data_IF_480552871184
#
_entry.id   IF_480552871184
#
_cell.length_a   1.000
_cell.length_b   1.000
_cell.length_c   1.000
_cell.angle_alpha   90.00
_cell.angle_beta   90.00
_cell.angle_gamma   90.00
#
_symmetry.space_group_name_H-M   'P 1'
#
loop_
_entity.id
_entity.type
_entity.pdbx_description
1 polymer ?
#
# COMPACT_ATOMS: atom_id res chain seq x y z
N UNK A 1 -1.56 37.63 -70.21
CA UNK A 1 -0.41 36.97 -68.86
C UNK A 1 0.75 35.55 -69.49
N UNK A 2 1.49 35.67 -69.43
CA UNK A 2 2.65 34.48 -69.49
C UNK A 2 2.38 33.31 -68.18
N UNK A 3 1.99 32.65 -68.24
CA UNK A 3 1.85 31.50 -67.15
C UNK A 3 3.01 31.36 -66.88
N UNK A 4 3.03 31.78 -65.13
CA UNK A 4 4.90 31.22 -64.94
C UNK A 4 5.13 30.03 -64.65
N UNK A 5 4.19 29.02 -64.63
CA UNK A 5 4.92 27.75 -64.88
C UNK A 5 5.15 26.91 -66.17
N UNK A 6 4.90 28.02 -67.21
CA UNK A 6 4.95 27.57 -68.44
C UNK A 6 6.35 28.04 -69.03
N UNK A 7 6.43 29.59 -68.19
CA UNK A 7 7.91 29.99 -68.53
C UNK A 7 9.21 29.03 -67.42
N UNK A 8 8.80 28.51 -66.68
CA UNK A 8 9.40 27.28 -65.49
C UNK A 8 9.90 25.94 -66.69
N UNK A 9 8.68 25.47 -67.06
CA UNK A 9 8.78 24.11 -68.03
C UNK A 9 9.46 24.51 -69.21
N UNK A 10 9.58 25.35 -69.76
CA UNK A 10 10.45 25.95 -70.78
C UNK A 10 12.00 25.92 -70.44
N UNK A 11 12.39 26.31 -69.10
CA UNK A 11 13.15 26.51 -68.65
C UNK A 11 14.17 25.46 -68.50
N UNK A 12 13.26 24.56 -67.79
CA UNK A 12 14.07 22.92 -67.75
C UNK A 12 14.13 21.99 -68.92
N UNK A 13 13.32 22.25 -69.99
CA UNK A 13 13.19 21.34 -70.93
C UNK A 13 14.58 22.36 -71.85
N UNK A 14 14.63 23.72 -71.94
CA UNK A 14 15.68 24.65 -72.76
C UNK A 14 16.89 24.03 -72.42
N UNK A 15 17.45 23.97 -70.73
CA UNK A 15 18.62 23.94 -69.93
C UNK A 15 18.19 22.64 -69.23
N UNK A 16 18.36 21.99 -69.30
CA UNK A 16 18.07 20.63 -68.13
C UNK A 16 19.02 20.91 -67.31
N UNK A 17 20.41 20.80 -67.90
CA UNK A 17 21.49 20.59 -66.96
C UNK A 17 21.64 21.52 -65.52
N UNK A 18 21.29 23.03 -66.21
CA UNK A 18 21.02 23.79 -65.36
C UNK A 18 20.10 23.71 -64.45
N UNK A 19 19.05 23.46 -64.72
CA UNK A 19 17.84 22.80 -63.95
C UNK A 19 17.70 21.90 -62.86
N UNK A 20 18.49 20.74 -63.30
CA UNK A 20 18.68 19.53 -62.01
C UNK A 20 19.93 20.19 -61.39
N UNK A 21 20.87 21.13 -61.65
CA UNK A 21 21.79 21.70 -60.67
C UNK A 21 21.09 22.45 -59.84
N UNK A 22 19.88 23.36 -60.41
CA UNK A 22 19.27 24.36 -59.28
C UNK A 22 18.74 23.35 -58.46
N UNK A 23 18.10 22.38 -58.67
CA UNK A 23 16.90 21.81 -57.84
C UNK A 23 17.46 20.83 -56.97
N UNK A 24 18.91 20.21 -57.23
CA UNK A 24 19.87 19.25 -56.44
C UNK A 24 20.70 20.72 -55.49
N UNK A 25 20.71 22.06 -55.97
CA UNK A 25 21.34 23.36 -54.85
C UNK A 25 20.27 23.23 -54.05
N UNK A 26 18.84 23.36 -54.41
CA UNK A 26 17.61 23.50 -53.74
C UNK A 26 17.76 22.34 -52.60
N UNK A 27 17.79 21.12 -52.90
CA UNK A 27 17.61 20.27 -52.16
C UNK A 27 18.75 19.70 -51.15
N UNK A 28 19.71 20.43 -51.92
CA UNK A 28 21.00 20.41 -50.75
C UNK A 28 21.03 21.37 -49.21
N UNK A 29 20.65 22.46 -50.40
CA UNK A 29 20.88 24.30 -49.13
C UNK A 29 19.32 23.24 -48.16
N UNK A 30 18.32 23.23 -48.38
CA UNK A 30 17.09 22.85 -47.79
C UNK A 30 17.56 21.47 -46.61
N UNK A 31 18.35 21.10 -47.23
CA UNK A 31 18.83 19.53 -46.38
C UNK A 31 20.08 20.42 -45.12
N UNK A 32 21.00 21.65 -45.51
CA UNK A 32 21.53 21.92 -45.03
C UNK A 32 20.61 23.20 -43.81
N UNK A 33 19.73 23.64 -43.67
CA UNK A 33 18.72 24.29 -43.38
C UNK A 33 18.13 23.31 -41.75
N UNK A 34 18.00 21.56 -42.74
CA UNK A 34 17.14 20.83 -41.77
C UNK A 34 18.39 19.76 -41.24
N UNK A 35 19.93 19.74 -41.97
CA UNK A 35 20.98 19.32 -40.86
C UNK A 35 21.66 20.81 -40.68
N UNK A 36 21.71 21.11 -38.87
CA UNK A 36 22.16 22.15 -38.15
C UNK A 36 23.64 21.95 -38.04
N UNK A 37 24.57 22.82 -37.30
CA UNK A 37 25.83 22.78 -37.51
C UNK A 37 26.52 22.39 -36.95
N UNK A 38 26.47 21.16 -36.44
CA UNK A 38 27.36 19.62 -35.61
C UNK A 38 27.55 19.06 -36.59
N UNK A 39 28.78 18.44 -36.79
CA UNK A 39 29.26 17.07 -37.74
C UNK A 39 28.64 15.80 -37.02
N UNK A 40 28.66 15.69 -36.01
CA UNK A 40 28.02 14.31 -34.98
C UNK A 40 26.50 14.21 -35.10
N UNK A 41 25.33 15.16 -35.47
CA UNK A 41 24.19 14.78 -36.06
C UNK A 41 23.96 14.85 -37.48
N UNK A 42 23.85 13.51 -38.05
CA UNK A 42 23.95 13.78 -39.86
C UNK A 42 22.19 13.35 -40.00
N UNK A 43 21.45 14.72 -39.41
CA UNK A 43 19.80 14.84 -39.34
C UNK A 43 19.52 16.02 -38.59
N UNK A 44 18.50 16.63 -38.45
CA UNK A 44 17.47 17.75 -38.14
C UNK A 44 17.57 17.09 -36.61
N UNK A 45 18.44 18.04 -35.80
CA UNK A 45 17.21 18.04 -34.62
C UNK A 45 15.81 18.46 -34.72
N UNK A 46 15.31 17.22 -35.15
CA UNK A 46 13.59 16.70 -35.28
C UNK A 46 13.56 15.86 -33.65
N UNK A 47 14.14 16.83 -32.40
CA UNK A 47 13.83 16.64 -31.36
C UNK A 47 12.13 15.84 -31.27
N UNK A 48 11.83 14.62 -31.22
CA UNK A 48 10.74 14.34 -30.77
C UNK A 48 10.48 14.83 -29.43
N UNK A 49 10.00 15.85 -28.97
CA UNK A 49 9.69 15.89 -27.50
C UNK A 49 8.31 14.83 -27.31
N UNK A 50 8.88 13.93 -26.51
CA UNK A 50 7.92 12.67 -25.47
C UNK A 50 7.43 13.72 -24.35
N UNK A 51 7.63 14.53 -23.97
CA UNK A 51 7.04 15.08 -22.89
C UNK A 51 5.64 14.54 -23.01
N UNK A 52 4.69 14.94 -22.41
CA UNK A 52 3.58 15.16 -22.11
C UNK A 52 2.88 16.23 -22.64
N UNK A 53 3.73 17.47 -22.46
CA UNK A 53 3.48 18.49 -23.00
C UNK A 53 3.59 19.09 -24.32
N UNK A 54 3.86 18.23 -25.36
CA UNK A 54 3.76 17.87 -26.77
C UNK A 54 3.15 17.70 -27.34
N UNK A 55 1.86 16.24 -26.45
CA UNK A 55 0.77 16.13 -27.05
C UNK A 55 -0.57 17.25 -26.50
N UNK A 56 -0.49 17.60 -25.90
CA UNK A 56 -1.64 18.70 -25.68
C UNK A 56 -1.22 20.37 -26.16
N UNK A 57 -2.45 20.72 -26.56
CA UNK A 57 -2.24 22.18 -27.20
C UNK A 57 -1.73 23.21 -26.31
N UNK A 58 -1.03 24.19 -26.53
CA UNK A 58 -0.61 25.44 -25.42
C UNK A 58 -1.29 25.68 -24.66
N UNK A 59 -0.84 25.36 -23.42
CA UNK A 59 -1.74 26.04 -22.43
C UNK A 59 -2.83 27.45 -22.54
N UNK A 60 -2.06 28.42 -23.23
CA UNK A 60 -2.46 29.76 -23.68
C UNK A 60 -4.05 29.43 -24.53
N UNK A 61 -4.01 28.28 -25.28
CA UNK A 61 -4.92 28.27 -26.09
C UNK A 61 -6.02 26.76 -26.23
N UNK A 62 -5.57 26.83 -24.54
CA UNK A 62 -7.16 25.47 -24.08
C UNK A 62 -7.22 25.58 -22.68
N UNK A 63 -8.39 26.34 -22.23
CA UNK A 63 -8.85 26.52 -20.83
C UNK A 63 -8.57 25.37 -20.08
N UNK A 64 -9.09 23.81 -20.40
CA UNK A 64 -9.19 22.22 -20.10
C UNK A 64 -7.79 21.93 -19.51
N UNK A 65 -7.03 22.04 -20.71
CA UNK A 65 -5.13 22.02 -20.51
C UNK A 65 -4.67 23.20 -19.63
N UNK A 66 -5.00 24.50 -19.23
CA UNK A 66 -4.71 25.50 -18.46
C UNK A 66 -5.86 25.06 -16.78
N UNK A 67 -6.54 24.58 -16.90
CA UNK A 67 -7.39 23.89 -15.82
C UNK A 67 -6.11 22.66 -15.20
N UNK A 68 -5.68 21.59 -15.72
CA UNK A 68 -5.33 20.56 -15.59
C UNK A 68 -3.95 21.12 -14.74
N UNK A 69 -2.87 21.74 -15.54
CA UNK A 69 -1.70 21.76 -14.99
C UNK A 69 -1.89 22.63 -13.59
N UNK A 70 -2.95 23.62 -13.62
CA UNK A 70 -3.14 24.54 -12.55
C UNK A 70 -3.11 23.83 -11.29
N UNK A 71 -4.21 22.50 -11.58
CA UNK A 71 -4.08 21.18 -10.50
C UNK A 71 -2.77 20.83 -10.50
N UNK A 72 -2.54 20.11 -10.95
CA UNK A 72 -1.10 19.34 -11.38
C UNK A 72 0.15 20.46 -10.44
N UNK A 73 0.07 21.95 -10.55
CA UNK A 73 0.97 22.88 -9.89
C UNK A 73 0.50 23.27 -8.50
N UNK A 74 -0.90 23.05 -8.31
CA UNK A 74 -1.23 23.31 -6.81
C UNK A 74 -1.58 22.43 -5.76
N UNK A 75 -2.19 21.25 -6.34
CA UNK A 75 -2.21 20.02 -5.72
C UNK A 75 -1.62 18.80 -5.50
N UNK A 76 -0.54 18.47 -6.72
CA UNK A 76 0.15 17.31 -6.90
C UNK A 76 0.99 17.19 -5.86
N UNK A 77 1.39 16.55 -5.41
CA UNK A 77 2.80 15.56 -5.66
C UNK A 77 2.89 14.92 -6.21
N UNK A 78 3.55 14.43 -7.31
CA UNK A 78 3.89 13.86 -8.73
C UNK A 78 3.65 12.02 -8.08
N UNK A 79 2.55 11.67 -7.61
CA UNK A 79 2.44 10.16 -7.42
C UNK A 79 2.05 9.31 -8.27
N UNK A 80 3.08 8.43 -9.18
CA UNK A 80 3.00 7.57 -9.38
C UNK A 80 2.15 6.14 -8.69
N UNK A 81 1.40 5.67 -9.85
CA UNK A 81 0.68 3.88 -9.11
C UNK A 81 1.31 3.27 -9.88
N UNK A 82 1.83 1.75 -9.28
CA UNK A 82 2.29 0.70 -10.22
C UNK A 82 1.07 0.16 -9.89
N UNK A 83 0.36 -0.60 -10.58
CA UNK A 83 -0.94 -1.25 -10.29
C UNK A 83 -0.50 -2.84 -10.95
N UNK A 84 -0.29 -4.04 -10.01
CA UNK A 84 -0.40 -5.11 -10.74
C UNK A 84 -2.73 -6.07 -10.21
N UNK A 85 -2.55 -6.58 -10.97
CA UNK A 85 -3.72 -7.14 -11.54
C UNK A 85 -3.49 -8.68 -11.40
N UNK A 86 -4.32 -9.00 -10.19
CA UNK A 86 -3.67 -10.73 -10.06
C UNK A 86 -5.03 -11.43 -10.09
N UNK A 87 -5.17 -12.26 -11.31
CA UNK A 87 -6.51 -12.95 -11.84
C UNK A 87 -6.02 -14.70 -10.86
N UNK A 88 -7.17 -15.13 -10.64
CA UNK A 88 -7.42 -16.54 -10.56
C UNK A 88 -9.28 -16.54 -10.60
N UNK A 89 -8.70 -18.30 -10.50
CA UNK A 89 -10.61 -18.65 -10.59
C UNK A 89 -11.41 -18.05 -9.41
N UNK A 90 -12.76 -17.62 -9.96
CA UNK A 90 -14.03 -17.57 -9.11
C UNK A 90 -13.92 -18.44 -7.39
N UNK A 91 -13.90 -17.70 -6.31
CA UNK A 91 -13.71 -18.59 -4.65
C UNK A 91 -12.86 -19.01 -4.58
N UNK A 92 -11.54 -18.73 -5.44
CA UNK A 92 -10.07 -18.88 -4.76
C UNK A 92 -9.62 -18.46 -3.66
N UNK A 93 -10.29 -17.26 -2.94
CA UNK A 93 -10.01 -16.16 -2.07
C UNK A 93 -10.48 -16.37 -0.85
N UNK A 94 -11.22 -18.40 -0.95
CA UNK A 94 -12.34 -18.94 0.08
C UNK A 94 -10.77 -20.23 0.65
N UNK A 95 -9.73 -19.92 -0.07
CA UNK A 95 -8.52 -20.82 0.20
C UNK A 95 -7.46 -20.19 0.70
N UNK A 96 -6.75 -20.38 1.71
CA UNK A 96 -5.69 -19.63 2.10
C UNK A 96 -4.76 -19.77 1.23
N UNK A 97 -4.24 -20.98 0.81
CA UNK A 97 -3.44 -20.84 -0.51
C UNK A 97 -3.35 -19.59 -1.42
N UNK A 98 -4.24 -18.93 -1.93
CA UNK A 98 -4.23 -18.10 -2.42
C UNK A 98 -3.50 -16.65 -1.82
N UNK A 99 -4.66 -16.49 -0.60
CA UNK A 99 -3.44 -15.20 0.27
C UNK A 99 -2.04 -15.47 0.12
N UNK A 100 -1.96 -16.72 0.57
CA UNK A 100 -0.66 -16.62 0.77
C UNK A 100 0.50 -16.26 -0.51
N UNK A 101 -0.22 -16.77 -1.66
CA UNK A 101 0.03 -16.26 -3.56
C UNK A 101 0.32 -14.96 -3.56
N UNK A 102 -1.19 -14.11 -2.65
CA UNK A 102 -1.10 -12.92 -2.71
C UNK A 102 -0.20 -11.83 -1.64
N UNK A 103 -0.06 -12.48 -0.89
CA UNK A 103 1.48 -11.99 0.45
C UNK A 103 2.53 -12.40 -0.60
N UNK A 104 2.83 -13.34 -0.90
CA UNK A 104 4.03 -13.02 -1.37
C UNK A 104 4.69 -12.28 -2.99
N UNK A 105 3.24 -12.27 -3.40
CA UNK A 105 3.20 -10.87 -4.68
C UNK A 105 3.44 -9.23 -4.19
N UNK A 106 2.78 -9.48 -3.14
CA UNK A 106 2.96 -8.05 -1.98
C UNK A 106 4.10 -7.78 -1.60
N UNK A 107 5.18 -8.78 -1.33
CA UNK A 107 6.56 -9.15 -0.90
C UNK A 107 7.56 -8.81 -1.43
N UNK A 108 7.22 -9.45 -2.73
CA UNK A 108 7.91 -9.24 -4.08
C UNK A 108 7.77 -7.56 -4.22
N UNK A 109 6.66 -7.26 -4.48
CA UNK A 109 6.04 -6.04 -4.47
C UNK A 109 7.16 -4.91 -4.05
N UNK A 110 7.91 -5.22 -2.70
CA UNK A 110 8.11 -4.55 -1.14
C UNK A 110 9.59 -4.98 -1.66
N UNK A 111 9.76 -5.68 -2.17
CA UNK A 111 11.22 -5.97 -2.26
C UNK A 111 12.07 -5.38 -3.95
N UNK A 112 11.44 -5.66 -4.66
CA UNK A 112 11.51 -4.45 -5.54
C UNK A 112 12.85 -3.52 -5.81
N UNK A 113 14.10 -3.35 -6.07
CA UNK A 113 14.97 -2.91 -5.67
C UNK A 113 14.93 -1.51 -6.34
N UNK A 114 14.71 -1.32 -7.53
CA UNK A 114 14.80 -0.32 -8.17
C UNK A 114 13.52 0.42 -7.67
N UNK A 115 12.27 0.06 -7.13
CA UNK A 115 11.13 1.04 -6.82
C UNK A 115 11.47 2.09 -5.52
N UNK A 116 12.59 0.95 -4.78
CA UNK A 116 12.99 1.03 -3.31
C UNK A 116 13.10 2.94 -3.00
N UNK A 117 13.67 3.47 -3.50
CA UNK A 117 14.25 4.75 -2.99
C UNK A 117 13.09 5.93 -3.48
N UNK A 118 11.88 5.49 -4.01
CA UNK A 118 11.08 6.34 -4.47
C UNK A 118 9.51 5.96 -4.24
N UNK A 119 9.80 4.95 -3.26
CA UNK A 119 8.50 4.35 -2.61
C UNK A 119 7.63 5.52 -1.76
N UNK A 120 6.85 5.97 -1.72
CA UNK A 120 5.61 6.93 -1.16
C UNK A 120 5.47 5.28 0.48
N UNK A 121 5.66 6.19 1.22
CA UNK A 121 5.20 5.65 2.79
C UNK A 121 3.38 6.06 2.51
N UNK A 122 2.40 5.27 2.79
CA UNK A 122 1.25 6.22 3.36
C UNK A 122 0.96 5.93 4.33
N UNK A 123 1.45 5.21 5.54
CA UNK A 123 1.95 5.12 7.30
C UNK A 123 1.46 4.21 7.32
N UNK A 124 0.47 2.63 6.20
CA UNK A 124 0.64 1.31 6.66
C UNK A 124 1.92 0.62 5.57
N UNK A 125 2.89 1.53 4.88
CA UNK A 125 3.35 0.72 3.86
C UNK A 125 3.32 1.73 2.50
N UNK A 126 4.47 1.05 1.67
CA UNK A 126 4.36 1.57 0.31
C UNK A 126 3.80 0.68 -0.37
N UNK A 127 3.43 -0.16 -0.17
CA UNK A 127 2.61 -1.90 -1.09
C UNK A 127 1.09 -1.68 -0.26
N UNK A 128 -0.21 -1.07 -1.00
CA UNK A 128 -1.44 -1.39 -0.37
C UNK A 128 -2.19 -2.95 -1.06
N UNK A 129 -2.23 -3.75 -0.82
CA UNK A 129 -2.78 -5.17 -1.37
C UNK A 129 -3.87 -5.84 -0.41
N UNK A 130 -4.24 -6.61 -0.68
CA UNK A 130 -5.34 -7.16 0.13
C UNK A 130 -4.53 -8.13 0.94
N UNK A 131 -2.95 -9.13 0.64
CA UNK A 131 -2.85 -9.79 1.73
C UNK A 131 -2.10 -8.95 2.91
N UNK A 132 -1.44 -7.50 2.84
CA UNK A 132 -1.11 -6.76 4.22
C UNK A 132 -2.46 -6.51 4.79
N UNK A 133 -3.22 -6.02 4.34
CA UNK A 133 -4.40 -5.82 5.02
C UNK A 133 -5.06 -7.12 5.95
N UNK A 134 -5.51 -8.40 5.26
CA UNK A 134 -5.69 -9.65 5.52
C UNK A 134 -4.74 -9.43 6.93
N UNK A 135 -3.13 -9.69 6.58
CA UNK A 135 -2.32 -9.76 7.51
C UNK A 135 -2.46 -8.92 9.21
N UNK A 136 -2.36 -7.41 8.82
CA UNK A 136 -2.52 -6.67 9.80
C UNK A 136 -3.66 -7.21 10.83
N UNK A 137 -5.27 -7.38 10.12
CA UNK A 137 -6.24 -7.93 10.70
C UNK A 137 -5.98 -9.19 11.49
N UNK A 138 -5.22 -9.93 10.99
CA UNK A 138 -5.02 -11.40 11.85
C UNK A 138 -3.98 -10.64 13.10
N UNK A 139 -2.78 -10.06 12.77
CA UNK A 139 -2.16 -9.45 14.05
C UNK A 139 -2.82 -8.76 15.18
N UNK A 140 -4.01 -7.48 14.74
CA UNK A 140 -4.23 -6.62 15.43
C UNK A 140 -5.82 -7.40 16.17
N UNK A 141 -6.38 -8.08 15.12
CA UNK A 141 -8.32 -8.07 14.94
C UNK A 141 -8.86 -9.66 15.67
N UNK A 142 -8.48 -10.72 15.07
CA UNK A 142 -8.14 -11.53 14.87
C UNK A 142 -8.29 -12.68 16.26
N UNK A 143 -9.50 -12.79 16.84
CA UNK A 143 -9.82 -13.36 18.10
C UNK A 143 -8.96 -14.86 18.28
N UNK A 144 -8.54 -15.64 17.39
CA UNK A 144 -7.80 -16.36 17.49
C UNK A 144 -6.22 -16.78 17.62
N UNK A 145 -5.91 -15.64 16.94
CA UNK A 145 -4.40 -15.32 17.06
C UNK A 145 -4.03 -14.52 18.22
N UNK A 146 -4.33 -15.50 19.41
CA UNK A 146 -4.06 -15.05 20.82
C UNK A 146 -3.10 -15.52 21.83
N UNK A 147 -1.70 -15.83 21.25
CA UNK A 147 -0.69 -16.47 21.96
C UNK A 147 -0.15 -15.56 23.45
N UNK A 148 0.20 -14.00 22.85
CA UNK A 148 0.47 -13.34 23.59
C UNK A 148 -0.78 -13.06 24.41
N UNK A 149 -2.14 -13.19 24.31
CA UNK A 149 -3.39 -13.08 25.45
C UNK A 149 -3.59 -13.92 26.31
N UNK A 150 -3.27 -15.02 25.83
CA UNK A 150 -3.43 -16.76 26.48
C UNK A 150 -1.96 -16.66 27.44
N UNK A 151 -1.14 -15.94 27.24
CA UNK A 151 0.04 -15.62 28.33
C UNK A 151 0.09 -15.02 29.32
N UNK A 152 -0.73 -13.39 29.26
CA UNK A 152 -1.28 -12.51 30.21
C UNK A 152 -2.65 -13.60 30.87
N UNK A 153 -3.50 -14.20 30.00
CA UNK A 153 -4.08 -14.81 30.79
C UNK A 153 -3.47 -16.02 32.09
N UNK A 154 -2.73 -16.71 31.56
CA UNK A 154 -1.89 -17.89 32.22
C UNK A 154 -1.41 -17.44 33.38
N UNK A 155 -0.45 -16.03 33.54
CA UNK A 155 0.52 -15.85 34.43
C UNK A 155 -1.06 -14.94 35.76
N UNK A 156 -1.67 -14.13 34.80
CA UNK A 156 -2.85 -13.49 35.80
C UNK A 156 -3.48 -15.00 36.95
N UNK A 157 -3.92 -15.88 36.06
CA UNK A 157 -4.43 -17.00 36.86
C UNK A 157 -3.36 -17.73 37.89
N UNK A 158 -2.20 -17.79 37.60
CA UNK A 158 -1.33 -18.00 38.99
C UNK A 158 -0.86 -16.79 39.74
N UNK A 159 -0.96 -15.61 39.43
CA UNK A 159 -1.18 -14.86 40.16
C UNK A 159 -2.48 -14.87 41.54
N UNK A 160 -3.41 -15.11 40.62
CA UNK A 160 -4.55 -15.31 41.48
C UNK A 160 -4.60 -16.62 42.37
N UNK A 161 -4.12 -17.34 42.14
CA UNK A 161 -3.87 -18.77 42.69
C UNK A 161 -2.36 -18.75 43.59
N UNK A 162 -1.48 -17.71 43.70
CA UNK A 162 -0.32 -17.58 44.84
C UNK A 162 -0.79 -17.53 46.29
N UNK A 163 0.29 -17.89 46.59
CA UNK A 163 0.46 -17.56 48.32
C UNK A 163 1.42 -16.84 48.51
N UNK A 164 1.57 -16.35 50.08
CA UNK A 164 2.41 -15.61 50.12
C UNK A 164 3.53 -15.41 50.04
N UNK A 165 4.39 -16.30 49.85
CA UNK A 165 6.01 -16.64 48.97
C UNK A 165 6.08 -16.63 47.62
N UNK A 166 4.96 -16.98 47.42
CA UNK A 166 4.81 -16.58 45.71
C UNK A 166 4.34 -15.81 44.90
N UNK A 167 3.41 -15.14 45.69
CA UNK A 167 2.87 -13.71 44.98
C UNK A 167 3.72 -12.58 44.26
N UNK A 168 4.56 -12.23 44.80
CA UNK A 168 5.78 -11.66 44.23
C UNK A 168 6.39 -11.63 43.04
N UNK A 169 6.72 -13.11 42.94
CA UNK A 169 7.07 -13.93 41.90
C UNK A 169 6.23 -13.92 40.81
N UNK A 170 5.18 -14.23 41.12
CA UNK A 170 3.85 -14.56 39.96
C UNK A 170 3.29 -13.09 39.65
N UNK A 171 3.36 -12.10 40.18
CA UNK A 171 3.33 -10.51 40.20
C UNK A 171 4.39 -10.31 38.58
N UNK A 172 5.86 -10.68 39.10
CA UNK A 172 6.66 -10.84 38.21
C UNK A 172 6.31 -10.94 36.83
N UNK A 173 6.28 -12.39 36.47
CA UNK A 173 5.92 -13.15 35.57
C UNK A 173 4.10 -12.35 34.81
N UNK A 174 3.78 -11.71 35.30
CA UNK A 174 2.61 -11.43 35.00
C UNK A 174 2.65 -10.11 34.10
N UNK A 175 4.00 -9.26 35.05
CA UNK A 175 4.28 -8.09 34.53
C UNK A 175 5.35 -7.68 33.11
N UNK A 176 5.90 -9.22 33.25
CA UNK A 176 6.76 -9.74 32.11
C UNK A 176 6.18 -10.17 30.85
N UNK A 177 4.54 -10.97 30.92
CA UNK A 177 3.40 -11.31 29.83
C UNK A 177 3.40 -10.11 29.07
N UNK A 178 3.17 -9.09 29.95
CA UNK A 178 2.64 -7.97 29.69
C UNK A 178 3.71 -6.91 28.78
N UNK A 179 4.90 -6.87 29.22
CA UNK A 179 6.04 -6.23 28.78
C UNK A 179 6.28 -6.89 26.96
N UNK A 180 5.63 -8.33 27.37
CA UNK A 180 5.63 -8.84 25.93
C UNK A 180 4.40 -8.80 24.71
N UNK A 181 3.47 -7.96 25.16
CA UNK A 181 2.77 -7.40 24.34
C UNK A 181 2.82 -6.69 23.42
N UNK A 182 2.05 -7.00 21.96
CA UNK A 182 3.06 -5.95 20.73
C UNK A 182 1.85 -4.30 20.73
N UNK A 183 2.99 -3.62 21.39
CA UNK A 183 2.44 -1.63 21.41
C UNK A 183 2.52 -1.32 20.40
N UNK A 184 2.87 -1.97 19.05
CA UNK A 184 3.13 -1.05 18.02
C UNK A 184 2.00 -1.38 17.08
N UNK A 185 1.68 -0.50 15.81
CA UNK A 185 0.88 -0.92 14.92
C UNK A 185 1.66 -1.83 13.97
N UNK A 186 1.37 -2.53 13.42
CA UNK A 186 1.41 -3.82 12.41
C UNK A 186 2.17 -3.33 11.52
N UNK A 187 3.45 -3.41 11.28
CA UNK A 187 4.81 -2.89 10.44
C UNK A 187 4.22 -4.43 8.93
N UNK A 188 4.04 -3.70 7.63
CA UNK A 188 4.06 -4.62 6.76
C UNK A 188 5.54 -4.45 6.31
N UNK A 189 6.34 -6.15 6.93
CA UNK A 189 6.96 -6.34 6.04
C UNK A 189 7.52 -7.31 5.21
N UNK A 190 7.98 -7.51 3.90
CA UNK A 190 8.09 -8.89 2.49
C UNK A 190 8.46 -10.00 3.58
N UNK A 191 9.36 -10.05 4.87
CA UNK A 191 9.71 -11.54 5.18
C UNK A 191 8.33 -12.20 6.31
N UNK A 192 7.99 -11.06 6.41
CA UNK A 192 6.76 -11.20 7.73
C UNK A 192 5.39 -11.42 6.46
N UNK A 193 5.31 -11.17 5.84
CA UNK A 193 4.77 -11.46 4.69
C UNK A 193 4.17 -12.81 3.65
N UNK A 194 5.67 -13.27 3.73
CA UNK A 194 5.69 -14.76 3.24
C UNK A 194 6.23 -15.33 4.20
N UNK A 195 6.34 -15.45 5.65
CA UNK A 195 5.82 -16.29 6.67
C UNK A 195 4.44 -16.15 7.19
N UNK A 196 3.90 -15.05 6.86
CA UNK A 196 2.25 -15.13 7.22
C UNK A 196 1.52 -16.32 6.92
N UNK A 197 0.90 -17.13 7.32
CA UNK A 197 -0.04 -17.97 7.52
C UNK A 197 -1.62 -17.84 7.92
N UNK A 198 -2.87 -17.61 7.62
CA UNK A 198 -3.96 -17.37 8.06
C UNK A 198 -4.10 -18.24 9.01
N UNK A 199 -5.13 -18.13 9.55
CA UNK A 199 -5.86 -19.19 11.04
C UNK A 199 -6.75 -19.70 10.04
N UNK A 200 -7.42 -21.15 10.18
CA UNK A 200 -8.48 -21.32 9.61
C UNK A 200 -9.39 -20.63 9.65
N UNK A 201 -10.22 -20.51 8.93
CA UNK A 201 -11.71 -19.83 9.20
C UNK A 201 -11.44 -18.58 9.58
N UNK A 202 -10.63 -17.67 9.35
CA UNK A 202 -10.33 -16.54 9.84
C UNK A 202 -10.83 -15.58 8.83
N UNK A 203 -11.33 -15.98 7.10
CA UNK A 203 -12.51 -15.00 6.35
C UNK A 203 -13.86 -14.94 7.36
N UNK A 204 -13.99 -16.09 7.32
CA UNK A 204 -15.68 -15.99 7.95
C UNK A 204 -15.43 -15.20 9.40
N UNK A 205 -14.32 -15.30 10.49
CA UNK A 205 -14.29 -14.43 11.15
C UNK A 205 -14.53 -13.01 11.21
N UNK A 206 -13.46 -12.71 10.19
CA UNK A 206 -13.65 -11.38 9.61
C UNK A 206 -14.48 -10.56 8.99
N UNK A 207 -15.42 -11.98 8.34
CA UNK A 207 -16.93 -11.20 7.39
C UNK A 207 -17.83 -11.00 8.62
N UNK A 208 -17.78 -11.61 9.28
CA UNK A 208 -18.74 -11.78 10.66
C UNK A 208 -18.36 -10.64 11.83
N UNK A 209 -17.57 -9.69 11.58
CA UNK A 209 -17.02 -8.59 12.17
C UNK A 209 -16.43 -9.21 13.99
N UNK A 210 -16.03 -10.18 13.72
CA UNK A 210 -15.45 -11.17 15.19
C UNK A 210 -14.49 -10.46 15.51
N UNK A 211 -13.55 -10.36 16.62
CA UNK A 211 -12.47 -9.66 17.34
C UNK A 211 -12.08 -9.46 18.98
N UNK A 212 -11.17 -9.26 19.24
CA UNK A 212 -10.61 -9.69 20.93
C UNK A 212 -11.38 -8.45 22.09
N UNK A 213 -12.44 -7.87 21.29
CA UNK A 213 -12.67 -6.29 22.36
C UNK A 213 -13.41 -6.81 23.75
N UNK A 214 -13.77 -8.17 23.86
CA UNK A 214 -14.31 -8.36 24.85
C UNK A 214 -13.67 -9.17 26.06
N UNK A 215 -11.99 -9.51 25.00
CA UNK A 215 -10.73 -10.26 26.29
C UNK A 215 -10.30 -9.17 26.39
N UNK A 216 -9.92 -7.80 25.74
CA UNK A 216 -9.10 -7.22 26.18
C UNK A 216 -9.93 -5.92 27.19
N UNK A 217 -10.92 -6.08 27.21
CA UNK A 217 -12.21 -5.49 28.29
C UNK A 217 -11.92 -6.21 29.51
N UNK A 218 -11.75 -7.48 29.81
CA UNK A 218 -11.30 -8.26 30.61
C UNK A 218 -10.33 -7.52 31.73
N UNK A 219 -9.02 -7.35 30.90
CA UNK A 219 -7.28 -7.06 31.33
C UNK A 219 -7.49 -6.19 32.34
N UNK A 220 -8.19 -5.19 32.33
CA UNK A 220 -8.47 -4.02 33.03
C UNK A 220 -9.12 -4.71 34.52
N UNK A 221 -10.26 -5.65 34.47
CA UNK A 221 -10.94 -6.12 35.77
C UNK A 221 -9.84 -7.19 36.44
N UNK A 222 -9.05 -7.82 35.23
CA UNK A 222 -7.93 -8.59 35.62
C UNK A 222 -6.99 -8.02 36.71
N UNK A 223 -6.42 -7.28 36.51
CA UNK A 223 -5.28 -6.40 37.25
C UNK A 223 -6.15 -5.59 38.48
N UNK A 224 -7.36 -5.21 38.46
CA UNK A 224 -8.03 -4.58 39.96
C UNK A 224 -8.42 -5.86 40.55
N UNK A 225 -8.23 -6.79 40.45
CA UNK A 225 -8.79 -7.69 41.41
C UNK A 225 -7.20 -8.18 42.19
N UNK A 226 -6.19 -8.14 41.68
CA UNK A 226 -4.65 -8.24 42.44
C UNK A 226 -4.67 -7.49 43.69
N UNK A 227 -5.25 -6.25 43.98
CA UNK A 227 -5.25 -5.92 45.13
C UNK A 227 -6.21 -6.61 46.49
N UNK A 228 -7.50 -6.88 46.09
CA UNK A 228 -8.08 -8.36 46.59
C UNK A 228 -7.07 -9.50 47.24
N UNK A 229 -6.26 -10.26 46.04
CA UNK A 229 -5.50 -11.09 46.36
C UNK A 229 -4.07 -10.96 46.97
N UNK A 230 -4.09 -9.42 47.20
CA UNK A 230 -3.08 -8.88 47.92
C UNK A 230 -3.08 -8.91 49.31
N UNK A 231 -4.21 -8.69 49.66
CA UNK A 231 -5.24 -8.80 51.21
C UNK A 231 -5.55 -10.01 51.43
N UNK A 232 -5.68 -10.96 50.89
CA UNK A 232 -6.16 -12.25 51.40
C UNK A 232 -4.25 -13.13 51.81
N UNK A 233 -3.93 -12.63 51.11
CA UNK A 233 -1.99 -13.33 51.38
C UNK A 233 -1.57 -12.14 52.38
N UNK A 234 -1.90 -11.60 52.73
CA UNK A 234 -1.54 -10.40 53.81
C UNK A 234 -0.24 -9.68 53.18
N UNK A 235 -0.55 -9.47 51.61
CA UNK A 235 0.34 -8.63 51.84
C UNK A 235 0.49 -6.67 51.08
N UNK A 236 -0.72 -6.93 51.70
CA UNK A 236 -1.27 -5.20 51.19
C UNK A 236 -0.52 -4.02 51.32
N UNK A 237 0.43 -4.64 52.69
CA UNK A 237 0.78 -3.20 53.32
C UNK A 237 2.58 -3.52 53.04
N UNK A 238 2.58 -4.56 51.88
CA UNK A 238 4.03 -3.93 51.16
C UNK A 238 4.26 -3.54 50.36
N UNK A 239 4.70 -2.10 50.04
CA UNK A 239 4.77 -1.05 49.00
C UNK A 239 5.35 -1.45 48.30
N UNK A 240 6.19 -2.64 48.11
CA UNK A 240 6.64 -3.19 46.81
C UNK A 240 6.09 -3.96 45.84
N UNK A 241 4.78 -4.56 46.52
CA UNK A 241 3.76 -5.23 46.10
C UNK A 241 2.69 -4.44 45.83
N UNK A 242 2.46 -3.27 46.24
CA UNK A 242 1.10 -2.26 45.61
C UNK A 242 1.94 -1.89 44.67
N UNK A 243 3.16 -1.28 44.18
CA UNK A 243 3.91 -0.75 43.37
C UNK A 243 3.45 -1.76 42.18
N UNK A 244 3.96 -2.87 42.54
CA UNK A 244 3.85 -3.98 41.33
C UNK A 244 2.61 -4.39 40.78
N UNK A 245 1.93 -3.72 41.81
CA UNK A 245 -0.08 -3.92 41.06
C UNK A 245 -0.56 -2.86 40.43
N UNK A 246 0.31 -1.70 41.32
CA UNK A 246 -0.03 -0.44 40.08
C UNK A 246 0.21 -0.49 38.63
N UNK A 247 1.64 -1.03 38.99
CA UNK A 247 2.24 -1.12 37.64
C UNK A 247 1.83 -2.05 36.42
N UNK A 248 1.53 -3.27 36.80
CA UNK A 248 0.05 -4.11 36.41
C UNK A 248 -1.01 -3.19 35.99
N UNK A 249 -1.49 -2.91 36.79
CA UNK A 249 -3.05 -2.21 36.58
C UNK A 249 -2.92 -1.13 35.21
N UNK A 250 -1.96 -0.31 35.21
CA UNK A 250 -1.31 0.64 34.38
C UNK A 250 -0.90 -0.01 32.92
N UNK A 251 0.12 -1.00 33.00
CA UNK A 251 0.37 -1.71 31.41
C UNK A 251 -1.34 -2.12 31.15
N UNK A 252 -1.99 -2.82 31.80
CA UNK A 252 -2.49 -4.11 31.41
C UNK A 252 -3.85 -2.42 30.53
N UNK A 253 -4.31 -1.10 31.05
CA UNK A 253 -5.16 -0.51 31.10
C UNK A 253 -4.19 0.40 29.51
N UNK A 254 -3.17 -0.17 29.78
CA UNK A 254 -2.53 0.61 28.45
C UNK A 254 -2.47 -0.33 26.96
N UNK A 255 -2.25 -1.33 27.41
CA UNK A 255 -2.40 -2.66 26.42
C UNK A 255 -4.05 -2.18 25.48
N UNK A 256 -4.99 -2.53 26.87
CA UNK A 256 -6.30 -2.30 26.33
C UNK A 256 -6.88 -1.51 25.78
N UNK A 257 -6.36 0.13 26.09
CA UNK A 257 -6.57 1.14 25.04
C UNK A 257 -5.86 1.09 23.53
N UNK A 258 -4.61 0.76 23.56
CA UNK A 258 -3.78 0.54 22.04
C UNK A 258 -4.43 -0.29 21.72
N UNK A 259 -4.54 -1.43 22.13
CA UNK A 259 -5.36 -2.58 20.84
C UNK A 259 -6.78 -2.26 20.66
N UNK A 260 -7.48 -1.92 21.33
CA UNK A 260 -8.93 -1.21 21.12
C UNK A 260 -9.38 -0.19 20.50
N UNK A 261 -7.91 0.85 20.68
CA UNK A 261 -7.76 1.70 18.81
C UNK A 261 -7.20 1.03 17.89
N UNK A 262 -6.41 0.27 17.83
CA UNK A 262 -6.15 -0.06 16.52
C UNK A 262 -7.37 -1.52 15.57
N UNK A 263 -8.40 -1.89 16.89
CA UNK A 263 -9.21 -2.36 16.31
C UNK A 263 -10.36 -1.60 15.32
N UNK A 264 -10.32 -0.52 16.17
CA UNK A 264 -11.59 0.46 15.73
C UNK A 264 -11.56 1.63 14.88
N UNK A 265 -10.24 1.80 14.65
CA UNK A 265 -9.19 2.92 13.45
C UNK A 265 -9.06 2.68 12.41
N UNK A 266 -8.38 0.84 12.20
CA UNK A 266 -8.35 0.33 10.67
C UNK A 266 -9.97 -0.23 10.33
N UNK A 267 -9.76 0.25 9.58
CA UNK A 267 -11.01 -0.39 8.03
C UNK A 267 -10.73 -1.90 7.65
N UNK A 268 -9.80 -2.58 7.98
CA UNK A 268 -9.02 -3.87 7.56
C UNK A 268 -9.91 -4.67 6.38
N UNK A 269 -11.36 -4.95 6.84
CA UNK A 269 -12.28 -5.74 5.86
C UNK A 269 -12.55 -4.91 4.48
N UNK A 270 -12.43 -3.30 4.52
CA UNK A 270 -12.93 -2.25 3.52
C UNK A 270 -11.84 -1.71 2.78
N UNK A 271 -10.55 -2.19 3.47
CA UNK A 271 -8.53 -1.81 2.68
C UNK A 271 -9.25 -3.01 2.04
N UNK A 272 -9.19 -4.30 1.98
CA UNK A 272 -9.74 -5.60 1.20
C UNK A 272 -10.34 -5.44 0.36
N UNK A 273 -11.51 -5.29 0.46
CA UNK A 273 -12.49 -5.15 -0.51
C UNK A 273 -12.28 -3.77 -1.05
N UNK A 274 -11.32 -2.77 -1.14
CA UNK A 274 -11.07 -2.08 -1.69
C UNK A 274 -10.23 -1.93 -3.02
N UNK A 275 -9.33 -3.46 -3.03
CA UNK A 275 -8.96 -3.96 -4.07
C UNK A 275 -9.39 -4.78 -4.96
N UNK A 276 -10.33 -4.69 -4.78
CA UNK A 276 -11.62 -5.76 -5.33
C UNK A 276 -12.75 -5.06 -6.23
N UNK A 277 -13.17 -5.97 -7.18
CA UNK A 277 -14.42 -4.91 -8.49
C UNK A 277 -15.07 -4.51 -7.84
N UNK A 278 -16.07 -4.02 -8.04
CA UNK A 278 -17.65 -4.00 -7.36
C UNK A 278 -18.83 -4.59 -8.63
N UNK A 279 -18.17 -4.73 -9.26
CA UNK A 279 -19.04 -5.33 -10.51
C UNK A 279 -18.60 -6.23 -11.44
N UNK A 280 -19.11 -7.31 -12.09
CA UNK A 280 -18.75 -8.20 -13.05
C UNK A 280 -19.75 -7.74 -14.20
N UNK A 281 -19.16 -8.42 -15.46
CA UNK A 281 -19.44 -8.71 -16.36
C UNK A 281 -21.10 -9.30 -16.97
N UNK A 282 -22.30 -8.90 -17.19
CA UNK A 282 -23.22 -9.43 -17.74
C UNK A 282 -24.07 -9.41 -19.25
N UNK A 283 -23.73 -10.15 -20.28
CA UNK A 283 -23.22 -9.96 -21.35
C UNK A 283 -22.36 -8.58 -21.68
N UNK A 284 -23.75 -7.43 -22.42
CA UNK A 284 -22.57 -6.25 -22.97
C UNK A 284 -22.99 -4.89 -21.53
N UNK A 285 -23.77 -5.40 -20.23
CA UNK A 285 -23.63 -4.76 -19.27
C UNK A 285 -22.70 -5.14 -18.27
N UNK A 286 -22.53 -4.26 -17.00
CA UNK A 286 -22.24 -4.57 -15.39
C UNK A 286 -23.23 -4.30 -15.02
N UNK A 287 -23.24 -5.56 -13.73
CA UNK A 287 -23.89 -5.68 -12.78
C UNK A 287 -23.13 -5.71 -11.59
N UNK A 288 -23.89 -5.07 -10.09
CA UNK A 288 -23.01 -5.27 -8.69
C UNK A 288 -22.78 -6.86 -8.33
N UNK A 289 -21.78 -6.76 -7.90
CA UNK A 289 -21.28 -8.14 -6.87
C UNK A 289 -21.68 -7.79 -5.59
N UNK A 290 -22.71 -8.34 -5.30
CA UNK A 290 -23.18 -7.99 -3.46
C UNK A 290 -22.02 -8.23 -2.72
N UNK A 291 -22.06 -7.71 -1.56
CA UNK A 291 -20.41 -7.73 -0.91
C UNK A 291 -20.59 -9.04 -0.27
N UNK A 292 -21.77 -9.20 0.39
CA UNK A 292 -21.50 -10.98 0.67
C UNK A 292 -21.34 -11.99 0.02
N UNK A 293 -21.64 -12.03 -1.27
CA UNK A 293 -20.82 -12.93 -2.62
C UNK A 293 -19.30 -12.44 -2.78
N UNK A 294 -18.73 -11.29 -2.76
CA UNK A 294 -17.21 -11.06 -2.77
C UNK A 294 -16.26 -12.25 -3.18
N UNK A 295 -16.47 -12.74 -1.78
CA UNK A 295 -15.45 -13.92 -1.41
C UNK A 295 -15.33 -14.81 -2.19
N UNK A 296 -16.77 -14.94 -3.42
CA UNK A 296 -16.45 -16.58 -3.77
C UNK A 296 -16.73 -16.13 -5.39
N UNK A 297 -17.20 -14.73 -5.60
CA UNK A 297 -17.17 -14.56 -6.90
C UNK A 297 -16.35 -13.96 -7.89
N UNK A 298 -15.23 -13.42 -7.19
CA UNK A 298 -14.31 -12.63 -7.40
C UNK A 298 -12.95 -13.33 -8.23
N UNK A 299 -12.68 -13.13 -9.47
CA UNK A 299 -11.63 -13.39 -9.83
C UNK A 299 -10.49 -12.56 -10.23
N UNK A 300 -10.62 -11.39 -9.89
CA UNK A 300 -9.25 -10.32 -10.11
C UNK A 300 -9.18 -9.38 -8.68
N UNK A 301 -8.13 -9.36 -7.85
CA UNK A 301 -7.34 -8.40 -6.99
C UNK A 301 -6.72 -7.42 -7.98
N UNK A 302 -6.32 -6.16 -7.08
CA UNK A 302 -5.75 -5.07 -7.33
C UNK A 302 -4.28 -5.16 -6.18
N UNK A 303 -3.31 -4.96 -6.63
CA UNK A 303 -2.27 -4.84 -5.33
C UNK A 303 -1.48 -3.41 -6.17
N UNK A 304 -1.35 -2.51 -5.15
CA UNK A 304 -0.56 -0.97 -5.94
C UNK A 304 -0.03 -0.49 -4.90
N UNK A 305 1.51 0.18 -5.76
CA UNK A 305 2.24 0.33 -4.90
C UNK A 305 2.69 2.18 -5.23
N UNK A 306 2.82 2.77 -4.43
CA UNK A 306 2.67 4.16 -4.68
C UNK A 306 4.14 4.67 -4.80
N UNK A 307 4.69 5.50 -5.97
CA UNK A 307 5.78 6.17 -6.12
C UNK A 307 5.93 7.25 -6.24
N UNK A 308 6.96 8.09 -5.72
CA UNK A 308 7.14 9.63 -5.66
C UNK A 308 8.29 9.81 -7.09
N UNK A 309 7.58 10.63 -7.59
CA UNK A 309 8.38 11.02 -9.06
C UNK A 309 8.85 12.60 -8.82
N UNK A 310 9.40 12.64 -7.83
CA UNK A 310 10.25 14.44 -7.82
C UNK A 310 11.38 14.00 -9.02
N UNK A 311 11.38 14.79 -9.83
CA UNK A 311 12.49 14.86 -11.26
C UNK A 311 14.20 14.68 -11.00
N UNK A 312 14.16 15.07 -9.55
CA UNK A 312 15.59 14.60 -9.11
C UNK A 312 15.88 13.35 -8.77
N UNK A 313 14.65 11.96 -8.66
CA UNK A 313 14.95 10.95 -7.95
C UNK A 313 15.33 9.72 -8.78
N UNK A 314 15.33 10.09 -10.42
CA UNK A 314 15.27 8.77 -11.27
C UNK A 314 16.82 9.32 -11.47
N UNK A 315 17.76 10.32 -11.27
CA UNK A 315 18.67 10.44 -12.17
C UNK A 315 18.89 11.53 -13.23
N UNK A 316 19.65 12.18 -13.46
CA UNK A 316 19.86 12.50 -14.70
C UNK A 316 19.95 11.30 -15.86
N UNK A 317 19.14 10.94 -16.77
CA UNK A 317 19.60 10.32 -17.95
C UNK A 317 20.11 11.28 -18.99
#
# INVERSE_FOLDING_TARGET
MKNPFDSLTHWSIDKPKTAVAAFIALILGLSMFVAGPIPESLGVGIEFDNSEDAFFPARESNEDVDLLYTIEETYTSSIDIVRLMVEFDPGALENDTTWMMLADLEAEMLEHSNSSKHRLDTGIGSVLGPASAAYGWSMMVDPENVTWLDAIEDTMFASYAANTSTFSEELTAYQEALDLTPMQPVSIEADALREWSPEPGWLERMDQGQNRLVTLGKLQSWAGNLRSVAVQVDLWDNASIQQQISDIENASWNISMFHIAMQNSIPYKELILSNMPTKEANGDDFVLIPEDDRWSRIDVVTISMFIDNEPGAWGEV
#
